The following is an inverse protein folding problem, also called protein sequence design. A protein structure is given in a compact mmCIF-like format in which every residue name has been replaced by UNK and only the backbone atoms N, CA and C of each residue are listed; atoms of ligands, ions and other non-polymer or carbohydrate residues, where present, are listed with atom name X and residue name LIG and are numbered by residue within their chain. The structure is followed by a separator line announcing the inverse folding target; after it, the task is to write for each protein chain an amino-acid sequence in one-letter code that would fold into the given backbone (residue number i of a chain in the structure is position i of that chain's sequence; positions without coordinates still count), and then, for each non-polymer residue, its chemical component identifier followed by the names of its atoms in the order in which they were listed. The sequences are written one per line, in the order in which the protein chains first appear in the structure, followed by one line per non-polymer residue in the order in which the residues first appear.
data_IF_513564295542
#
_entry.id   IF_513564295542
#
_cell.length_a   1.000
_cell.length_b   1.000
_cell.length_c   1.000
_cell.angle_alpha   90.00
_cell.angle_beta   90.00
_cell.angle_gamma   90.00
#
_symmetry.space_group_name_H-M   'P 1'
#
loop_
_entity.id
_entity.type
_entity.pdbx_description
1 polymer ?
#
# COMPACT_ATOMS: atom_id res chain seq x y z
N UNK A 1 -29.95 -10.86 36.03
CA UNK A 1 -30.26 -10.43 34.59
C UNK A 1 -31.66 -10.35 34.20
N UNK A 2 -32.01 -8.93 33.46
CA UNK A 2 -33.54 -8.96 33.11
C UNK A 2 -33.72 -9.51 31.52
N UNK A 3 -34.91 -10.16 31.52
CA UNK A 3 -35.03 -10.65 29.97
C UNK A 3 -34.51 -9.64 28.56
N UNK A 4 -34.51 -8.41 28.84
CA UNK A 4 -34.22 -7.78 27.84
C UNK A 4 -32.66 -7.46 27.69
N UNK A 5 -32.34 -7.54 29.08
CA UNK A 5 -30.77 -7.33 28.56
C UNK A 5 -29.86 -8.49 27.89
N UNK A 6 -30.51 -9.83 28.06
CA UNK A 6 -29.72 -11.38 27.19
C UNK A 6 -30.35 -11.08 26.07
N UNK A 7 -31.83 -10.35 25.76
CA UNK A 7 -31.85 -10.32 23.90
C UNK A 7 -30.97 -9.06 23.32
N UNK A 8 -30.50 -8.28 24.30
CA UNK A 8 -29.46 -6.87 24.02
C UNK A 8 -27.72 -7.92 23.27
N UNK A 9 -27.60 -8.30 24.67
CA UNK A 9 -26.21 -8.74 24.53
C UNK A 9 -26.46 -9.85 23.55
N UNK A 10 -26.98 -11.27 23.24
CA UNK A 10 -26.93 -12.17 22.05
C UNK A 10 -27.20 -10.98 20.38
N UNK A 11 -28.10 -10.27 20.44
CA UNK A 11 -27.76 -9.76 19.10
C UNK A 11 -26.62 -8.66 18.72
N UNK A 12 -26.26 -8.66 20.04
CA UNK A 12 -24.51 -8.09 19.89
C UNK A 12 -23.88 -9.17 19.77
N UNK A 13 -23.96 -10.16 20.03
CA UNK A 13 -23.07 -11.52 19.52
C UNK A 13 -23.50 -11.75 18.04
N UNK A 14 -24.48 -11.71 17.58
CA UNK A 14 -24.96 -11.86 16.23
C UNK A 14 -24.37 -11.12 15.29
N UNK A 15 -24.52 -9.74 15.38
CA UNK A 15 -24.03 -8.81 14.67
C UNK A 15 -22.47 -8.44 14.93
N UNK A 16 -21.59 -9.29 15.40
CA UNK A 16 -20.06 -9.57 16.14
C UNK A 16 -19.99 -10.71 15.18
N UNK A 17 -20.52 -11.67 14.98
CA UNK A 17 -20.18 -13.22 14.61
C UNK A 17 -20.57 -12.85 12.99
N UNK A 18 -21.64 -12.02 12.61
CA UNK A 18 -21.41 -11.94 11.11
C UNK A 18 -20.30 -10.77 10.54
N UNK A 19 -20.45 -9.99 11.49
CA UNK A 19 -18.92 -9.05 11.24
C UNK A 19 -17.89 -9.73 10.38
N UNK A 20 -17.42 -11.08 11.76
CA UNK A 20 -16.55 -11.83 11.72
C UNK A 20 -16.14 -12.26 10.62
N UNK A 21 -17.22 -12.92 10.06
CA UNK A 21 -17.69 -13.90 9.11
C UNK A 21 -17.49 -13.57 7.64
N UNK A 22 -17.79 -11.77 7.63
CA UNK A 22 -18.17 -11.25 6.75
C UNK A 22 -16.71 -10.80 5.94
N UNK A 23 -15.40 -10.62 7.52
CA UNK A 23 -14.10 -9.99 6.98
C UNK A 23 -13.17 -11.40 6.84
N UNK A 24 -13.91 -12.83 6.88
CA UNK A 24 -12.81 -14.06 6.92
C UNK A 24 -12.98 -14.11 5.43
N UNK A 25 -14.49 -14.24 4.99
CA UNK A 25 -14.93 -14.33 3.65
C UNK A 25 -14.49 -13.50 2.71
N UNK A 26 -14.07 -12.07 2.60
CA UNK A 26 -13.07 -10.80 2.10
C UNK A 26 -11.82 -11.18 1.78
N UNK A 27 -10.89 -11.70 3.11
CA UNK A 27 -10.01 -12.33 2.91
C UNK A 27 -9.81 -13.61 2.27
N UNK A 28 -10.45 -14.46 2.34
CA UNK A 28 -10.23 -15.62 2.15
C UNK A 28 -10.33 -15.29 0.44
N UNK A 29 -11.50 -14.36 -0.07
CA UNK A 29 -12.02 -14.31 -1.39
C UNK A 29 -10.21 -14.11 -2.34
N UNK A 30 -9.92 -12.85 -1.19
CA UNK A 30 -8.67 -11.87 -1.49
C UNK A 30 -7.15 -13.13 -1.91
N UNK A 31 -7.42 -13.94 -0.80
CA UNK A 31 -5.98 -14.94 -1.28
C UNK A 31 -6.50 -15.73 -1.99
N UNK A 32 -7.79 -16.38 -2.51
CA UNK A 32 -8.38 -16.54 -3.83
C UNK A 32 -8.18 -16.53 -5.36
N UNK A 33 -7.94 -15.17 -5.36
CA UNK A 33 -8.04 -14.36 -6.31
C UNK A 33 -6.26 -13.59 -6.78
N UNK A 34 -5.36 -14.09 -5.61
CA UNK A 34 -4.12 -13.82 -5.34
C UNK A 34 -4.02 -12.34 -5.35
N UNK A 35 -4.82 -11.56 -5.35
CA UNK A 35 -4.68 -9.78 -5.16
C UNK A 35 -3.78 -9.33 -3.61
N UNK A 36 -3.85 -10.13 -2.96
CA UNK A 36 -2.95 -9.87 -1.83
C UNK A 36 -1.51 -10.45 -2.04
N UNK A 37 -1.00 -10.86 -2.95
CA UNK A 37 0.72 -11.62 -3.51
C UNK A 37 0.55 -10.54 -4.44
N UNK A 38 -0.65 -10.16 -5.18
CA UNK A 38 0.08 -8.56 -6.32
C UNK A 38 0.21 -7.43 -5.29
N UNK A 39 -0.75 -7.19 -4.42
CA UNK A 39 0.06 -5.79 -3.97
C UNK A 39 0.83 -6.05 -3.36
N UNK A 40 1.42 -6.87 -2.44
CA UNK A 40 2.78 -7.45 -1.96
C UNK A 40 3.85 -7.09 -2.80
N UNK A 41 3.87 -7.78 -3.81
CA UNK A 41 4.63 -7.71 -5.14
C UNK A 41 5.08 -6.15 -5.48
N UNK A 42 4.03 -5.74 -5.75
CA UNK A 42 4.19 -4.60 -6.40
C UNK A 42 4.71 -3.18 -5.45
N UNK A 43 4.72 -3.68 -3.62
CA UNK A 43 5.09 -3.09 -2.67
C UNK A 43 7.00 -3.27 -2.42
N UNK A 44 7.07 -4.57 -2.85
CA UNK A 44 8.64 -5.42 -2.65
C UNK A 44 9.02 -4.70 -3.86
N UNK A 45 8.36 -4.27 -5.39
CA UNK A 45 9.16 -4.46 -6.56
C UNK A 45 9.76 -3.09 -6.02
N UNK A 46 8.50 -1.63 -5.82
CA UNK A 46 8.90 -0.56 -5.90
C UNK A 46 10.12 0.06 -4.47
N UNK A 47 10.22 -1.03 -3.55
CA UNK A 47 10.79 -0.65 -2.86
C UNK A 47 12.49 -1.33 -3.05
N UNK A 48 12.70 -2.04 -3.46
CA UNK A 48 13.59 -2.87 -4.39
C UNK A 48 14.28 -1.31 -5.56
N UNK A 49 13.21 -0.82 -6.09
CA UNK A 49 13.83 0.48 -7.03
C UNK A 49 14.22 1.56 -5.85
N UNK A 50 13.72 2.20 -4.85
CA UNK A 50 13.64 3.12 -4.21
C UNK A 50 14.94 2.79 -3.27
N UNK A 51 15.78 1.39 -3.01
CA UNK A 51 16.50 0.77 -2.15
C UNK A 51 17.97 0.68 -3.45
N UNK A 52 17.66 0.41 -4.93
CA UNK A 52 18.37 0.59 -5.93
C UNK A 52 19.08 1.99 -5.90
N UNK A 53 17.76 2.86 -6.47
CA UNK A 53 17.87 4.33 -6.65
C UNK A 53 18.67 4.69 -5.83
N UNK A 54 18.61 4.67 -4.10
CA UNK A 54 19.26 4.93 -3.29
C UNK A 54 20.74 4.69 -3.38
N UNK A 55 21.41 3.65 -3.94
CA UNK A 55 22.84 3.25 -4.70
C UNK A 55 23.27 3.32 -5.04
N UNK A 56 22.57 4.08 -6.08
CA UNK A 56 23.51 4.79 -7.62
C UNK A 56 23.71 6.30 -7.14
N UNK A 57 25.33 6.41 -7.72
CA UNK A 57 25.65 7.48 -7.32
C UNK A 57 24.82 8.31 -8.98
N UNK A 58 24.79 9.70 -8.48
CA UNK A 58 24.26 10.84 -9.51
C UNK A 58 22.55 10.57 -9.52
N UNK A 59 21.85 11.76 -10.73
CA UNK A 59 20.41 11.21 -10.68
C UNK A 59 19.96 10.57 -11.51
N UNK A 60 19.12 9.84 -11.42
CA UNK A 60 18.18 8.64 -12.24
C UNK A 60 16.76 8.64 -11.73
N UNK A 61 16.08 8.02 -12.85
CA UNK A 61 14.44 7.45 -12.40
C UNK A 61 14.14 6.23 -12.96
N UNK A 62 13.03 5.59 -12.57
CA UNK A 62 12.37 4.47 -12.90
C UNK A 62 11.20 4.55 -12.71
N UNK A 63 10.21 3.80 -13.87
CA UNK A 63 8.95 4.09 -14.09
C UNK A 63 8.40 3.20 -14.21
N UNK A 64 7.39 2.95 -13.07
CA UNK A 64 6.21 1.81 -13.39
C UNK A 64 5.19 2.19 -14.09
N UNK A 65 4.39 1.35 -15.08
CA UNK A 65 3.44 1.79 -15.64
C UNK A 65 2.71 1.28 -15.15
N UNK A 66 1.30 1.02 -15.31
CA UNK A 66 0.05 0.10 -15.09
C UNK A 66 0.33 -0.89 -13.54
N UNK A 67 0.08 -0.04 -12.48
CA UNK A 67 -0.69 -0.48 -11.31
C UNK A 67 -1.83 -0.95 -11.27
N UNK A 68 -2.79 -1.55 -12.37
CA UNK A 68 -3.69 -2.29 -12.12
C UNK A 68 -5.16 -1.89 -11.16
N UNK A 69 -4.50 -0.18 -11.55
CA UNK A 69 -5.99 0.35 -10.54
C UNK A 69 -5.55 0.32 -9.47
N UNK A 70 -4.60 0.29 -9.16
CA UNK A 70 -4.33 -0.23 -7.28
C UNK A 70 -3.42 1.81 -6.41
N UNK A 71 -4.46 1.97 -5.55
CA UNK A 71 -3.49 3.02 -5.12
C UNK A 71 -2.32 2.85 -4.10
N UNK A 72 -1.36 4.21 -4.12
CA UNK A 72 -0.50 3.53 -3.44
C UNK A 72 -0.29 4.27 -2.09
N UNK A 73 0.47 4.12 -1.12
CA UNK A 73 1.17 5.21 -0.19
C UNK A 73 2.35 4.66 0.66
N UNK A 74 3.47 6.26 0.12
CA UNK A 74 4.74 6.16 0.87
C UNK A 74 4.68 6.81 1.79
N UNK A 75 4.66 6.20 2.81
CA UNK A 75 5.04 6.65 4.32
C UNK A 75 6.49 6.70 4.98
N UNK A 76 7.19 7.47 5.03
CA UNK A 76 8.58 7.32 5.85
C UNK A 76 9.42 6.56 4.83
N UNK A 77 9.09 4.69 5.51
CA UNK A 77 10.40 4.01 5.12
C UNK A 77 9.51 2.77 4.69
N UNK A 78 8.12 3.00 4.35
CA UNK A 78 6.69 2.22 4.44
C UNK A 78 5.99 2.35 2.92
N UNK A 79 5.93 1.24 2.29
CA UNK A 79 4.80 1.46 0.85
C UNK A 79 3.50 0.67 0.92
N UNK A 80 2.39 0.81 0.79
CA UNK A 80 1.20 0.44 1.08
C UNK A 80 0.58 0.60 -0.16
N UNK A 81 -0.08 -0.32 -0.56
CA UNK A 81 -0.47 -1.10 -1.71
C UNK A 81 -2.19 -1.41 -1.74
N UNK A 82 -3.12 -0.50 -2.08
CA UNK A 82 -4.43 -1.03 -1.85
C UNK A 82 -5.39 -0.27 -2.92
N UNK A 83 -6.80 -1.19 -3.18
CA UNK A 83 -7.95 -1.03 -3.82
C UNK A 83 -8.51 0.39 -3.23
N UNK A 84 -8.59 0.44 -2.23
CA UNK A 84 -8.99 1.76 -1.16
C UNK A 84 -8.64 1.73 -0.09
N UNK A 85 -9.67 3.07 0.65
CA UNK A 85 -9.01 3.31 2.18
C UNK A 85 -9.04 2.35 2.66
N UNK A 86 -10.59 1.52 2.93
CA UNK A 86 -10.92 0.88 3.61
C UNK A 86 -10.42 -0.84 3.46
N UNK A 87 -9.28 -1.63 2.69
CA UNK A 87 -8.98 -2.70 2.37
C UNK A 87 -8.03 -3.04 2.73
N UNK A 88 -8.52 -3.95 3.81
CA UNK A 88 -8.15 -5.13 4.98
C UNK A 88 -6.88 -5.86 3.88
N UNK A 89 -6.58 -6.27 2.77
CA UNK A 89 -5.83 -7.09 2.40
C UNK A 89 -4.59 -5.74 1.93
N UNK A 90 -4.02 -4.91 2.30
CA UNK A 90 -3.19 -3.77 1.85
C UNK A 90 -1.71 -4.80 2.02
N UNK A 91 -1.42 -4.43 0.49
CA UNK A 91 0.16 -4.93 0.67
C UNK A 91 0.63 -4.14 1.00
N UNK A 92 1.98 -4.24 2.11
CA UNK A 92 2.92 -3.57 2.92
C UNK A 92 3.92 -3.81 2.74
N UNK A 93 4.60 -3.39 2.38
CA UNK A 93 6.76 -3.62 2.33
C UNK A 93 7.29 -2.36 3.23
N UNK A 94 8.73 -2.87 3.46
CA UNK A 94 9.45 -2.00 4.07
C UNK A 94 11.01 -2.08 3.41
N UNK A 95 11.51 -0.31 3.36
CA UNK A 95 12.00 -0.48 2.47
C UNK A 95 13.46 0.82 3.34
N UNK A 96 14.99 0.54 2.74
CA UNK A 96 15.88 1.32 3.64
C UNK A 96 15.74 2.79 2.92
N UNK A 97 15.46 3.62 3.96
CA UNK A 97 15.93 5.02 3.58
C UNK A 97 17.59 5.46 3.73
N UNK A 98 17.70 5.58 2.09
CA UNK A 98 19.33 6.50 2.29
C UNK A 98 18.94 7.74 2.39
N UNK A 99 19.39 8.88 3.41
CA UNK A 99 19.68 10.13 3.15
C UNK A 99 18.31 11.00 3.73
N UNK A 100 18.25 12.28 3.58
CA UNK A 100 17.02 12.84 4.13
C UNK A 100 15.67 12.91 3.18
N UNK A 101 15.65 12.07 2.78
CA UNK A 101 14.18 11.67 1.93
C UNK A 101 13.15 11.34 2.69
N UNK A 102 12.23 12.64 3.40
CA UNK A 102 10.73 12.62 3.67
C UNK A 102 9.40 12.42 2.64
N UNK A 103 9.59 10.64 2.43
CA UNK A 103 8.53 10.21 1.19
C UNK A 103 7.25 10.40 2.47
N UNK A 104 6.25 11.27 2.29
CA UNK A 104 4.73 10.99 2.56
C UNK A 104 3.87 11.32 1.35
N UNK A 105 3.46 10.44 0.39
CA UNK A 105 2.99 10.45 -0.96
C UNK A 105 1.99 9.49 -0.81
N UNK A 106 0.55 10.13 -0.90
CA UNK A 106 -0.50 9.16 -1.70
C UNK A 106 -0.60 9.46 -3.10
N UNK A 107 -0.70 8.33 -3.88
CA UNK A 107 -1.33 8.19 -5.05
C UNK A 107 -2.47 7.68 -5.56
N UNK A 108 -3.44 8.07 -5.58
CA UNK A 108 -5.02 7.52 -5.75
C UNK A 108 -4.46 6.97 -7.12
N UNK A 109 -4.93 5.60 -7.56
CA UNK A 109 -5.06 5.15 -9.17
C UNK A 109 -4.25 5.75 -9.77
N UNK A 110 -2.96 6.01 -9.90
CA UNK A 110 -1.85 6.67 -10.37
C UNK A 110 -1.72 6.02 -11.75
N UNK A 111 -1.79 6.53 -13.15
CA UNK A 111 -1.61 5.68 -14.15
C UNK A 111 -0.26 5.22 -14.54
N UNK A 112 0.98 5.32 -13.88
CA UNK A 112 2.38 5.60 -13.45
C UNK A 112 3.04 6.65 -12.46
N UNK A 113 3.65 5.27 -11.79
CA UNK A 113 4.57 6.07 -10.56
C UNK A 113 6.33 5.70 -11.18
N UNK A 114 6.83 6.79 -11.31
CA UNK A 114 8.02 7.72 -11.24
C UNK A 114 8.90 7.48 -9.72
N UNK A 115 9.63 6.76 -9.79
CA UNK A 115 10.90 6.91 -8.37
C UNK A 115 11.62 7.53 -8.90
N UNK A 116 12.10 8.39 -8.70
CA UNK A 116 13.63 9.60 -9.13
C UNK A 116 14.68 10.11 -7.69
N UNK A 117 15.54 9.70 -7.73
CA UNK A 117 16.77 10.65 -7.20
C UNK A 117 17.28 11.54 -8.21
N UNK A 118 17.05 12.92 -7.21
CA UNK A 118 17.33 13.82 -7.38
C UNK A 118 18.34 14.74 -6.63
N UNK A 119 19.55 15.08 -6.87
CA UNK A 119 20.52 15.10 -5.57
C UNK A 119 20.72 14.70 -4.52
N UNK A 120 20.64 13.52 -5.00
CA UNK A 120 20.56 12.41 -3.45
C UNK A 120 19.20 12.42 -2.83
N UNK A 121 18.04 13.02 -3.05
CA UNK A 121 16.70 12.57 -2.73
C UNK A 121 15.79 11.96 -3.67
N UNK A 122 15.39 10.78 -2.99
CA UNK A 122 14.44 10.07 -3.48
C UNK A 122 13.22 10.90 -3.51
N UNK A 123 12.39 10.87 -4.30
CA UNK A 123 11.26 11.57 -4.88
C UNK A 123 10.17 10.83 -5.66
N UNK A 124 8.93 11.09 -5.34
CA UNK A 124 7.79 9.68 -5.93
C UNK A 124 6.64 10.93 -6.70
N UNK A 125 6.86 10.49 -7.62
CA UNK A 125 5.43 11.47 -8.34
C UNK A 125 4.76 10.62 -9.46
N UNK A 126 3.64 11.32 -10.22
CA UNK A 126 2.98 10.37 -11.29
C UNK A 126 3.97 11.20 -12.81
N UNK A 127 4.34 11.98 -13.20
CA UNK A 127 5.62 12.75 -13.64
C UNK A 127 6.89 12.67 -13.50
N UNK A 128 7.26 12.46 -14.69
CA UNK A 128 8.66 12.17 -14.95
C UNK A 128 9.25 13.69 -14.60
N UNK A 129 10.11 14.04 -13.22
CA UNK A 129 10.94 15.49 -12.98
C UNK A 129 11.69 15.73 -13.84
N UNK A 130 12.11 16.84 -14.35
CA UNK A 130 13.36 17.49 -14.75
C UNK A 130 14.59 16.81 -14.04
N UNK A 131 15.08 16.46 -14.38
CA UNK A 131 16.57 16.11 -14.39
C UNK A 131 17.01 17.43 -14.35
N UNK A 132 17.33 18.94 -14.59
CA UNK A 132 18.15 19.58 -14.23
C UNK A 132 19.08 20.20 -13.33
#
# INVERSE_FOLDING_TARGET
MKKGEVSLWFLIEIIGAFLIGYLLFDVSVSIAKGTIYEKLNIAKDLAMQINTLSGIPGNAYIINKNLHGYSLYFSNNKIEVFKGDSDQTKGTYYFVKIGKSNLDVKLNNPKQVVVSKINGEIKISEDIQSLR
#
